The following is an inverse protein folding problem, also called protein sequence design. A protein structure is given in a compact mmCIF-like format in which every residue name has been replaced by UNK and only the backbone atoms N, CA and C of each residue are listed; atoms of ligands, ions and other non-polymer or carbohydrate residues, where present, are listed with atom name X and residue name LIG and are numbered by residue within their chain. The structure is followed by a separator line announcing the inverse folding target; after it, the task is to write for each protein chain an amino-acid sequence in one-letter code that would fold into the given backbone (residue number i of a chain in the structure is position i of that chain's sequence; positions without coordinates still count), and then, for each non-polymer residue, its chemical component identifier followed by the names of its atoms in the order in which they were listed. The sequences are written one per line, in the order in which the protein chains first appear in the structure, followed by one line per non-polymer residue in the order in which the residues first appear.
data_IF_593392295823
#
_entry.id   IF_593392295823
#
_cell.length_a   1.000
_cell.length_b   1.000
_cell.length_c   1.000
_cell.angle_alpha   90.00
_cell.angle_beta   90.00
_cell.angle_gamma   90.00
#
_symmetry.space_group_name_H-M   'P 1'
#
loop_
_entity.id
_entity.type
_entity.pdbx_description
1 polymer ?
#
# COMPACT_ATOMS: atom_id res chain seq x y z
N UNK A 1 15.37 14.54 -24.56
CA UNK A 1 15.00 15.91 -25.34
C UNK A 1 14.43 15.64 -26.42
N UNK A 2 14.13 14.45 -27.27
CA UNK A 2 13.35 14.71 -28.32
C UNK A 2 11.92 13.96 -27.99
N UNK A 3 11.72 13.77 -27.52
CA UNK A 3 10.07 13.70 -26.61
C UNK A 3 9.29 15.09 -26.16
N UNK A 4 10.13 15.90 -25.94
CA UNK A 4 9.62 16.67 -25.72
C UNK A 4 9.24 17.80 -26.83
N UNK A 5 9.44 17.26 -28.07
CA UNK A 5 8.95 18.96 -28.85
C UNK A 5 8.12 17.90 -29.39
N UNK A 6 7.86 16.43 -29.96
CA UNK A 6 6.91 15.57 -31.04
C UNK A 6 5.41 15.60 -30.44
N UNK A 7 4.60 16.19 -29.52
CA UNK A 7 3.37 16.47 -29.40
C UNK A 7 3.45 16.85 -28.37
N UNK A 8 2.61 18.14 -28.10
CA UNK A 8 1.71 18.91 -27.09
C UNK A 8 0.47 18.01 -26.48
N UNK A 9 -0.44 16.95 -27.48
CA UNK A 9 -1.02 16.42 -26.89
C UNK A 9 -0.47 15.06 -25.67
N UNK A 10 0.86 14.58 -25.99
CA UNK A 10 1.28 13.80 -25.08
C UNK A 10 1.23 14.04 -23.51
N UNK A 11 2.13 14.93 -23.62
CA UNK A 11 2.40 15.76 -22.42
C UNK A 11 1.42 16.21 -21.55
N UNK A 12 0.42 17.02 -22.56
CA UNK A 12 -0.98 17.39 -21.75
C UNK A 12 -2.13 16.21 -21.31
N UNK A 13 -1.74 14.92 -22.60
CA UNK A 13 -2.90 13.84 -21.46
C UNK A 13 -2.41 13.13 -20.86
N UNK A 14 -1.07 13.43 -20.50
CA UNK A 14 -0.21 12.71 -19.14
C UNK A 14 -0.67 13.13 -18.15
N UNK A 15 -0.38 14.37 -18.05
CA UNK A 15 -0.45 15.40 -17.01
C UNK A 15 -1.83 15.53 -16.52
N UNK A 16 -3.22 14.80 -16.91
CA UNK A 16 -4.58 15.28 -16.90
C UNK A 16 -5.80 13.89 -16.09
N UNK A 17 -4.81 12.81 -16.68
CA UNK A 17 -5.14 12.06 -16.13
C UNK A 17 -4.44 10.72 -15.22
N UNK A 18 -4.77 9.43 -14.46
CA UNK A 18 -3.80 8.45 -13.80
C UNK A 18 -4.09 7.66 -15.19
N UNK A 19 -3.19 6.60 -14.83
CA UNK A 19 -3.18 6.00 -15.66
C UNK A 19 -4.16 4.65 -15.52
N UNK A 20 -4.65 3.79 -16.69
CA UNK A 20 -5.59 3.01 -16.31
C UNK A 20 -5.42 1.61 -15.37
N UNK A 21 -6.07 1.08 -14.91
CA UNK A 21 -5.40 -0.11 -13.77
C UNK A 21 -6.09 -1.58 -14.89
N UNK A 22 -5.39 -2.66 -15.23
CA UNK A 22 -5.93 -3.41 -16.34
C UNK A 22 -7.54 -4.46 -15.60
N UNK A 23 -8.12 -4.42 -16.11
CA UNK A 23 -9.43 -4.92 -15.99
C UNK A 23 -9.40 -6.51 -15.46
N UNK A 24 -8.15 -7.35 -15.92
CA UNK A 24 -8.22 -8.20 -15.16
C UNK A 24 -6.55 -8.46 -14.95
N UNK A 25 -6.05 -8.91 -13.79
CA UNK A 25 -4.90 -8.65 -13.17
C UNK A 25 -4.34 -10.44 -12.76
N UNK A 26 -3.88 -11.29 -13.77
CA UNK A 26 -3.50 -12.41 -13.83
C UNK A 26 -2.39 -12.73 -12.66
N UNK A 27 -2.56 -13.36 -11.83
CA UNK A 27 -1.33 -13.61 -10.56
C UNK A 27 -1.33 -14.69 -10.62
N UNK A 28 0.22 -15.68 -10.32
CA UNK A 28 0.41 -16.84 -9.74
C UNK A 28 0.55 -16.73 -7.80
N UNK A 29 -0.01 -17.52 -7.26
CA UNK A 29 0.27 -17.52 -5.90
C UNK A 29 1.80 -18.14 -5.35
N UNK A 30 2.27 -17.39 -4.37
CA UNK A 30 3.34 -17.96 -3.61
C UNK A 30 2.71 -18.30 -2.07
N UNK A 31 2.79 -19.50 -1.66
CA UNK A 31 2.35 -19.30 -0.32
C UNK A 31 3.71 -19.22 0.15
N UNK A 32 4.04 -18.37 1.37
CA UNK A 32 5.18 -17.79 2.13
C UNK A 32 5.13 -18.31 3.15
N UNK A 33 3.65 -18.86 4.29
CA UNK A 33 4.15 -19.65 5.14
C UNK A 33 2.94 -20.12 5.31
N UNK A 34 2.82 -20.89 6.11
CA UNK A 34 1.48 -21.35 6.92
C UNK A 34 1.62 -20.66 8.10
N UNK A 35 0.11 -20.05 8.56
CA UNK A 35 0.20 -19.27 10.16
C UNK A 35 0.16 -17.64 9.20
N UNK A 36 0.39 -17.02 10.59
CA UNK A 36 0.80 -15.75 10.36
C UNK A 36 2.23 -15.27 9.86
N UNK A 37 1.87 -14.42 8.86
CA UNK A 37 2.96 -13.73 8.38
C UNK A 37 3.32 -12.19 8.70
N UNK A 38 4.54 -11.97 10.07
CA UNK A 38 4.60 -10.75 10.95
C UNK A 38 5.44 -10.14 9.63
N UNK A 39 5.26 -8.99 9.93
CA UNK A 39 6.04 -7.69 9.36
C UNK A 39 7.70 -7.64 9.64
N UNK A 40 8.03 -8.41 10.86
CA UNK A 40 9.34 -8.91 10.89
C UNK A 40 10.25 -10.16 9.98
N UNK A 41 8.97 -11.40 9.70
CA UNK A 41 9.42 -11.94 8.49
C UNK A 41 9.57 -11.37 6.93
N UNK A 42 9.26 -9.98 7.08
CA UNK A 42 9.19 -9.70 5.71
C UNK A 42 10.06 -8.14 5.73
N UNK A 43 10.56 -7.57 6.79
CA UNK A 43 11.66 -6.76 7.14
C UNK A 43 12.08 -6.86 8.55
N UNK A 44 13.13 -7.71 8.44
CA UNK A 44 13.77 -8.15 10.45
C UNK A 44 14.28 -6.34 10.63
N UNK A 45 13.97 -6.29 12.17
CA UNK A 45 14.03 -5.04 12.86
C UNK A 45 15.32 -5.00 12.94
N UNK A 46 16.18 -6.14 13.22
CA UNK A 46 17.62 -6.13 13.25
C UNK A 46 18.65 -5.90 12.12
N UNK A 47 17.64 -5.85 10.68
CA UNK A 47 18.48 -5.49 9.26
C UNK A 47 18.07 -3.94 9.07
N UNK A 48 17.44 -3.18 10.19
CA UNK A 48 17.38 -1.46 9.77
C UNK A 48 17.73 -0.77 9.16
N UNK A 49 19.52 -1.11 9.66
CA UNK A 49 20.61 -0.45 9.11
C UNK A 49 20.68 -0.86 7.42
N UNK A 50 19.92 -1.03 7.22
CA UNK A 50 19.84 -1.49 5.38
C UNK A 50 18.58 -1.12 4.90
N UNK A 51 17.92 -0.49 5.43
CA UNK A 51 16.59 0.20 4.79
C UNK A 51 16.65 1.29 4.39
N UNK A 52 17.51 2.02 3.97
CA UNK A 52 18.16 2.88 3.06
C UNK A 52 18.83 2.84 1.52
N UNK A 53 18.82 1.28 1.25
CA UNK A 53 19.94 0.66 0.51
C UNK A 53 18.36 -0.48 0.07
N UNK A 54 17.20 0.01 -1.02
CA UNK A 54 16.08 -0.92 -0.97
C UNK A 54 16.45 -2.10 -1.31
N UNK A 55 17.49 -2.07 -2.60
CA UNK A 55 18.08 -3.53 -3.04
C UNK A 55 18.59 -4.47 -2.06
N UNK A 56 19.64 -3.87 -1.34
CA UNK A 56 20.36 -4.59 0.16
C UNK A 56 19.26 -4.87 0.98
N UNK A 57 18.47 -4.36 1.23
CA UNK A 57 17.36 -4.62 2.43
C UNK A 57 15.98 -5.56 1.82
N UNK A 58 16.04 -5.47 0.68
CA UNK A 58 14.89 -6.52 -0.25
C UNK A 58 15.83 -8.03 0.08
N UNK A 59 16.66 -8.17 -0.13
CA UNK A 59 17.70 -9.57 0.74
C UNK A 59 16.86 -10.06 1.79
N UNK A 60 16.35 -8.84 2.40
CA UNK A 60 15.92 -9.77 3.96
C UNK A 60 14.30 -9.82 3.61
N UNK A 61 13.95 -10.24 2.73
CA UNK A 61 12.56 -10.81 2.70
C UNK A 61 12.08 -12.65 2.68
N UNK A 62 11.94 -12.77 3.72
CA UNK A 62 11.36 -14.14 4.68
C UNK A 62 12.67 -15.34 4.68
N UNK A 63 13.91 -15.19 3.22
CA UNK A 63 14.57 -16.67 3.08
C UNK A 63 15.35 -16.16 1.55
N UNK A 64 16.48 -16.76 1.45
CA UNK A 64 17.02 -16.91 0.04
C UNK A 64 16.44 -18.17 -0.75
N UNK A 65 15.64 -18.73 -0.13
CA UNK A 65 15.05 -19.85 -0.81
C UNK A 65 14.11 -19.29 -0.86
N UNK A 66 12.75 -18.64 -0.39
CA UNK A 66 11.53 -18.16 -0.88
C UNK A 66 12.24 -17.34 -1.96
N UNK A 67 13.27 -16.27 -2.17
CA UNK A 67 13.27 -15.14 -3.30
C UNK A 67 13.86 -16.22 -4.09
N UNK A 68 14.19 -17.05 -4.13
CA UNK A 68 14.59 -18.47 -5.89
C UNK A 68 13.41 -18.48 -6.01
N UNK A 69 12.48 -19.49 -5.19
CA UNK A 69 11.49 -20.12 -5.55
C UNK A 69 10.39 -18.71 -6.31
N UNK A 70 10.70 -17.66 -5.73
CA UNK A 70 9.58 -16.48 -6.36
C UNK A 70 10.22 -15.86 -7.45
N UNK A 71 11.43 -16.06 -7.71
CA UNK A 71 11.98 -16.13 -8.99
C UNK A 71 11.90 -16.99 -9.96
N UNK A 72 11.72 -17.68 -9.60
CA UNK A 72 10.98 -19.19 -10.52
C UNK A 72 10.28 -19.09 -11.02
N UNK A 73 9.07 -18.79 -10.09
CA UNK A 73 7.70 -18.62 -10.84
C UNK A 73 7.68 -17.58 -11.53
N UNK A 74 8.20 -16.25 -11.52
CA UNK A 74 8.00 -15.52 -12.50
C UNK A 74 9.02 -15.72 -13.76
N UNK A 75 9.85 -16.67 -14.02
CA UNK A 75 10.27 -16.64 -15.16
C UNK A 75 9.30 -18.08 -15.81
N UNK A 76 8.39 -18.77 -14.98
CA UNK A 76 7.58 -19.56 -15.24
C UNK A 76 6.26 -19.42 -15.65
N UNK A 77 5.98 -17.73 -15.15
CA UNK A 77 4.22 -17.79 -15.66
C UNK A 77 5.38 -15.85 -15.50
N UNK A 78 5.71 -15.60 -16.77
CA UNK A 78 6.07 -14.30 -17.31
C UNK A 78 5.01 -13.12 -17.41
N UNK A 79 3.73 -13.57 -17.94
CA UNK A 79 2.84 -12.42 -18.18
C UNK A 79 1.86 -12.61 -16.61
N UNK A 80 2.07 -13.23 -15.69
CA UNK A 80 1.45 -12.95 -14.59
C UNK A 80 2.43 -12.07 -13.08
N UNK A 81 1.87 -11.99 -12.52
CA UNK A 81 2.17 -11.42 -11.26
C UNK A 81 2.18 -12.15 -9.81
N UNK A 82 3.27 -12.45 -9.42
CA UNK A 82 3.48 -13.17 -7.96
C UNK A 82 2.17 -12.59 -6.67
N UNK A 83 1.30 -13.38 -6.27
CA UNK A 83 0.73 -12.91 -4.75
C UNK A 83 0.89 -13.33 -3.79
N UNK A 84 1.71 -13.11 -3.14
CA UNK A 84 2.06 -13.24 -1.55
C UNK A 84 1.42 -13.56 -0.69
N UNK A 85 1.27 -15.16 -0.06
CA UNK A 85 0.05 -15.30 0.60
C UNK A 85 0.36 -15.87 1.80
N UNK A 86 -0.10 -15.46 3.34
CA UNK A 86 -0.69 -16.10 4.67
C UNK A 86 -1.14 -17.01 4.42
N UNK A 87 -0.94 -18.62 4.62
CA UNK A 87 -1.69 -19.44 4.39
C UNK A 87 -2.22 -20.63 5.52
N UNK A 88 -3.52 -20.34 5.78
CA UNK A 88 -4.40 -20.24 7.93
C UNK A 88 -4.13 -19.19 8.32
N UNK A 89 -3.23 -18.31 8.21
CA UNK A 89 -2.47 -16.86 8.58
C UNK A 89 -3.26 -15.37 8.07
N UNK A 90 -3.07 -14.87 8.78
CA UNK A 90 -3.33 -13.18 8.80
C UNK A 90 -1.32 -12.32 8.04
N UNK A 91 -2.19 -11.62 7.04
CA UNK A 91 -0.73 -11.36 5.80
C UNK A 91 -0.77 -9.62 7.23
N UNK A 92 0.99 -9.83 7.57
CA UNK A 92 1.13 -8.18 8.13
C UNK A 92 1.08 -8.55 9.28
N UNK A 93 0.99 -9.47 10.69
CA UNK A 93 0.67 -9.46 11.72
C UNK A 93 2.27 -8.25 12.63
N UNK A 94 1.70 -7.64 13.66
CA UNK A 94 2.58 -7.01 14.44
C UNK A 94 2.80 -5.22 13.74
N UNK A 95 4.02 -4.69 13.89
CA UNK A 95 4.09 -3.41 13.93
C UNK A 95 4.28 -3.22 12.32
N UNK A 96 3.34 -2.44 11.43
CA UNK A 96 3.19 -1.95 10.17
C UNK A 96 4.31 -1.20 9.32
N UNK A 97 5.25 -2.07 9.06
CA UNK A 97 6.76 -1.33 8.20
C UNK A 97 6.55 -1.19 7.15
N UNK A 98 6.57 0.14 6.37
CA UNK A 98 6.09 0.07 5.13
C UNK A 98 7.46 -0.71 4.39
N UNK A 99 8.87 -1.13 4.99
CA UNK A 99 9.93 -1.90 4.29
C UNK A 99 9.66 -2.90 3.94
N UNK A 100 8.44 -3.74 5.27
CA UNK A 100 7.78 -4.87 4.31
C UNK A 100 7.50 -4.84 3.25
N UNK A 101 6.22 -4.32 2.78
CA UNK A 101 5.89 -4.15 1.79
C UNK A 101 6.44 -3.65 0.42
N UNK A 102 7.52 -2.93 0.38
CA UNK A 102 8.99 -2.39 0.31
C UNK A 102 9.30 -3.93 -0.40
N UNK A 103 10.23 -4.72 0.32
CA UNK A 103 10.61 -5.68 0.36
C UNK A 103 9.40 -6.96 -0.74
N UNK A 104 8.20 -6.98 -0.61
CA UNK A 104 7.61 -7.52 -1.31
C UNK A 104 7.38 -7.20 -2.66
N UNK A 105 7.31 -5.64 -2.77
CA UNK A 105 7.40 -5.12 -3.77
C UNK A 105 8.55 -5.54 -5.04
N UNK A 106 9.18 -5.37 -4.29
CA UNK A 106 10.90 -5.55 -5.00
C UNK A 106 10.82 -7.16 -5.62
N UNK A 107 10.44 -8.35 -4.79
CA UNK A 107 10.47 -9.55 -5.29
C UNK A 107 9.61 -9.65 -6.27
N UNK A 108 8.16 -9.23 -6.07
CA UNK A 108 6.71 -9.72 -6.31
C UNK A 108 6.56 -8.89 -7.41
N UNK A 109 6.89 -7.61 -7.44
CA UNK A 109 6.23 -6.39 -8.15
C UNK A 109 6.06 -6.60 -9.43
N UNK A 110 5.39 -5.75 -10.29
CA UNK A 110 5.53 -5.80 -11.73
C UNK A 110 6.73 -4.73 -11.87
N UNK A 111 7.62 -4.58 -12.51
CA UNK A 111 8.11 -3.82 -12.99
C UNK A 111 7.53 -2.74 -13.82
N UNK A 112 8.10 -1.57 -13.26
CA UNK A 112 6.98 -0.22 -14.03
C UNK A 112 7.73 0.32 -15.41
N UNK A 113 8.71 0.09 -15.54
CA UNK A 113 9.96 0.42 -16.60
C UNK A 113 11.02 0.17 -16.21
N UNK A 114 11.63 -0.10 -17.32
CA UNK A 114 13.30 -0.87 -17.56
C UNK A 114 14.11 0.20 -17.02
N UNK A 115 13.84 1.69 -17.25
CA UNK A 115 14.65 3.27 -17.18
C UNK A 115 14.35 3.42 -15.51
N UNK A 116 13.46 2.95 -15.06
CA UNK A 116 13.30 3.42 -13.70
C UNK A 116 13.14 1.99 -12.84
N UNK A 117 14.22 1.39 -12.75
CA UNK A 117 14.90 -0.18 -11.94
C UNK A 117 13.70 -0.56 -10.62
N UNK A 118 13.43 0.69 -9.81
CA UNK A 118 13.00 0.78 -8.54
C UNK A 118 11.51 1.46 -8.35
N UNK A 119 10.65 1.45 -9.16
CA UNK A 119 9.24 1.41 -9.25
C UNK A 119 8.43 0.21 -9.37
N UNK A 120 8.36 -1.08 -8.58
CA UNK A 120 7.73 -1.68 -8.94
C UNK A 120 6.43 -1.87 -8.53
N UNK A 121 5.35 -1.70 -9.30
CA UNK A 121 4.52 -1.06 -9.16
C UNK A 121 3.40 -2.69 -8.44
N UNK A 122 2.35 -2.02 -7.48
CA UNK A 122 1.35 -2.94 -6.77
C UNK A 122 2.04 -4.32 -6.39
N UNK A 123 2.67 -4.43 -5.35
CA UNK A 123 2.61 -5.62 -4.94
C UNK A 123 1.31 -6.21 -4.57
N UNK A 124 1.11 -7.89 -4.51
CA UNK A 124 0.03 -7.96 -4.38
C UNK A 124 0.10 -9.13 -3.15
N UNK A 125 -0.32 -8.86 -2.14
CA UNK A 125 -0.79 -9.91 -0.89
C UNK A 125 -1.53 -10.42 -0.31
N UNK A 126 -2.25 -11.28 0.39
CA UNK A 126 -3.20 -11.93 0.65
C UNK A 126 -3.37 -12.41 1.96
N UNK A 127 -4.23 -12.90 2.73
CA UNK A 127 -4.15 -13.67 3.77
C UNK A 127 -5.49 -14.57 3.85
N UNK A 128 -5.17 -15.93 4.08
CA UNK A 128 -6.50 -16.46 4.51
C UNK A 128 -6.97 -16.57 5.28
N UNK A 129 -6.84 -15.47 6.74
CA UNK A 129 -7.85 -14.95 7.99
C UNK A 129 -7.32 -13.39 7.70
N UNK A 130 -7.51 -13.16 6.25
CA UNK A 130 -7.39 -11.54 5.94
C UNK A 130 -6.05 -10.83 6.31
N UNK A 131 -6.31 -9.77 6.11
CA UNK A 131 -4.53 -8.49 6.43
C UNK A 131 -4.49 -7.91 7.46
N UNK A 132 -3.57 -7.81 8.70
CA UNK A 132 -3.85 -7.00 9.30
C UNK A 132 -4.06 -5.09 9.41
N UNK A 133 -5.23 -4.68 9.79
CA UNK A 133 -5.91 -3.42 9.50
C UNK A 133 -4.75 -2.44 9.18
N UNK A 134 -3.42 -2.26 10.12
CA UNK A 134 -2.57 -1.30 10.22
C UNK A 134 -1.67 -1.90 8.98
N UNK A 135 -1.44 -2.97 8.24
CA UNK A 135 -0.60 -3.55 7.54
C UNK A 135 -1.43 -3.05 5.96
N UNK A 136 -2.89 -3.09 6.18
CA UNK A 136 -3.46 -2.89 5.01
C UNK A 136 -3.54 -1.54 4.56
N UNK A 137 -3.50 -0.74 5.32
CA UNK A 137 -3.29 0.81 5.10
C UNK A 137 -1.56 1.05 4.58
N UNK A 138 -1.52 -0.25 5.04
CA UNK A 138 0.37 0.53 4.51
C UNK A 138 0.41 -0.10 3.21
N UNK A 139 0.28 -1.11 2.27
CA UNK A 139 -0.32 -1.98 1.15
C UNK A 139 -1.32 -0.90 0.74
N UNK A 140 -2.01 -0.34 0.79
CA UNK A 140 -2.82 0.47 -0.14
C UNK A 140 -2.16 1.96 -0.55
N UNK A 141 -1.35 2.40 1.09
CA UNK A 141 -0.46 3.93 0.44
C UNK A 141 0.62 3.29 -0.32
N UNK A 142 1.00 2.82 -0.30
CA UNK A 142 2.29 1.93 -1.05
C UNK A 142 1.70 1.53 -2.74
N UNK A 143 0.14 1.85 -2.86
CA UNK A 143 -0.09 1.29 -4.36
C UNK A 143 0.04 -0.03 -4.64
N UNK A 144 -0.22 -0.83 -2.94
CA UNK A 144 -0.28 -2.40 -3.56
C UNK A 144 -1.87 -2.93 -3.41
N UNK A 145 -2.12 -4.01 -3.42
CA UNK A 145 -3.08 -5.01 -4.05
C UNK A 145 -3.38 -5.65 -2.21
N UNK A 146 -4.13 -5.53 -1.32
CA UNK A 146 -4.35 -6.47 -0.31
C UNK A 146 -5.77 -7.60 -0.66
N UNK A 147 -5.47 -9.03 -0.53
CA UNK A 147 -6.69 -9.55 -0.89
C UNK A 147 -7.00 -10.76 0.75
N UNK A 148 -8.14 -10.12 1.22
CA UNK A 148 -8.92 -11.57 2.06
C UNK A 148 -9.13 -12.38 1.45
N UNK A 149 -8.57 -13.60 1.41
CA UNK A 149 -8.78 -14.75 0.34
C UNK A 149 -10.37 -15.80 1.32
N UNK A 150 -10.47 -15.59 2.35
CA UNK A 150 -12.11 -16.39 2.96
C UNK A 150 -12.14 -17.68 2.77
N UNK A 151 -10.75 -18.18 2.39
CA UNK A 151 -10.87 -19.54 1.50
C UNK A 151 -10.69 -20.87 2.66
N UNK A 152 -10.89 -20.34 4.13
CA UNK A 152 -11.27 -21.09 5.34
C UNK A 152 -12.09 -20.86 5.93
N UNK A 153 -12.73 -21.56 6.12
CA UNK A 153 -14.55 -21.42 6.83
C UNK A 153 -14.97 -22.44 7.95
N UNK A 154 -15.88 -22.05 9.08
CA UNK A 154 -16.00 -22.78 9.93
C UNK A 154 -16.77 -23.88 9.43
N UNK A 155 -16.16 -24.87 9.73
CA UNK A 155 -17.40 -26.22 9.49
C UNK A 155 -18.52 -26.39 10.18
N UNK A 156 -19.51 -26.47 9.56
CA UNK A 156 -20.98 -26.54 10.35
C UNK A 156 -21.86 -27.76 10.49
N UNK A 157 -22.46 -28.14 11.44
CA UNK A 157 -23.31 -28.86 11.27
C UNK A 157 -24.36 -29.08 10.90
N UNK A 158 -25.73 -30.39 10.61
CA UNK A 158 -26.78 -29.60 9.70
C UNK A 158 -27.30 -28.86 10.28
N UNK A 159 -27.26 -27.98 11.61
CA UNK A 159 -27.93 -27.41 12.71
C UNK A 159 -27.51 -25.89 11.81
N UNK A 160 -26.05 -26.06 11.54
CA UNK A 160 -25.40 -24.81 11.16
C UNK A 160 -24.36 -24.12 12.51
N UNK A 161 -24.60 -25.09 13.45
CA UNK A 161 -23.22 -24.88 14.54
C UNK A 161 -22.17 -25.05 14.30
N UNK A 162 -20.38 -24.29 14.48
CA UNK A 162 -19.65 -24.62 14.31
C UNK A 162 -19.35 -25.88 15.00
N UNK A 163 -18.68 -27.05 14.54
CA UNK A 163 -17.88 -28.67 14.88
C UNK A 163 -16.79 -28.07 15.61
N UNK A 164 -16.78 -28.74 16.36
CA UNK A 164 -15.36 -28.23 17.46
C UNK A 164 -15.20 -29.42 17.04
N UNK A 165 -13.25 -28.97 17.53
CA UNK A 165 -12.45 -30.64 17.97
C UNK A 165 -12.30 -30.42 19.59
N UNK A 166 -11.46 -31.28 19.62
CA UNK A 166 -11.39 -31.66 20.84
C UNK A 166 -10.81 -30.64 22.17
N UNK A 167 -10.29 -29.20 21.37
CA UNK A 167 -9.65 -28.13 22.15
C UNK A 167 -11.07 -27.36 22.44
N UNK A 168 -12.09 -27.55 21.60
CA UNK A 168 -13.31 -26.72 21.77
C UNK A 168 -12.92 -25.75 21.10
N UNK A 169 -12.18 -25.87 19.82
CA UNK A 169 -11.77 -24.80 18.63
C UNK A 169 -12.53 -25.32 17.58
N UNK A 170 -13.02 -24.39 16.80
CA UNK A 170 -14.05 -24.61 15.51
C UNK A 170 -13.00 -25.40 14.76
N UNK A 171 -13.31 -26.62 13.93
CA UNK A 171 -13.00 -27.24 12.51
C UNK A 171 -12.74 -26.38 11.60
N UNK A 172 -12.07 -26.28 11.08
CA UNK A 172 -12.42 -25.32 9.36
C UNK A 172 -12.24 -26.40 8.56
N UNK A 173 -12.60 -25.69 7.47
CA UNK A 173 -13.12 -26.33 6.08
C UNK A 173 -11.95 -25.30 5.58
N UNK A 174 -11.77 -25.95 3.75
CA UNK A 174 -11.14 -25.15 2.82
C UNK A 174 -11.86 -25.16 1.51
N UNK A 175 -12.89 -23.69 1.51
CA UNK A 175 -13.86 -23.86 0.26
C UNK A 175 -12.76 -23.91 -1.42
N UNK A 176 -11.94 -23.38 -0.99
CA UNK A 176 -11.36 -23.55 -2.78
C UNK A 176 -9.86 -23.72 -1.97
N UNK A 177 -9.03 -24.76 -2.96
CA UNK A 177 -7.54 -25.05 -2.47
C UNK A 177 -7.02 -23.44 -3.71
N UNK A 178 -5.72 -22.98 -2.73
CA UNK A 178 -4.89 -22.30 -3.25
C UNK A 178 -3.02 -23.03 -2.33
N UNK A 179 -2.50 -23.20 -3.83
CA UNK A 179 -1.22 -23.77 -3.84
C UNK A 179 -0.42 -22.39 -4.42
N UNK A 180 1.14 -23.13 -3.93
CA UNK A 180 2.33 -22.29 -4.50
C UNK A 180 2.17 -22.87 -5.79
N UNK A 181 1.70 -22.08 -6.96
CA UNK A 181 1.73 -22.14 -8.55
C UNK A 181 0.41 -22.15 -8.96
N UNK A 182 -0.27 -21.95 -8.46
CA UNK A 182 -1.94 -21.56 -8.62
C UNK A 182 -2.39 -20.74 -9.35
N UNK A 183 -2.69 -20.76 -10.47
CA UNK A 183 -3.00 -19.27 -11.01
C UNK A 183 -4.68 -18.85 -10.69
N UNK A 184 -4.70 -17.46 -10.45
CA UNK A 184 -5.69 -17.05 -10.67
C UNK A 184 -6.23 -15.50 -11.26
N UNK A 185 -7.34 -15.37 -11.85
CA UNK A 185 -7.56 -13.84 -12.45
C UNK A 185 -8.45 -12.96 -11.35
N UNK A 186 -8.07 -11.82 -11.10
CA UNK A 186 -8.37 -10.48 -10.13
C UNK A 186 -9.19 -9.97 -11.08
N UNK A 187 -10.30 -9.51 -11.49
CA UNK A 187 -11.53 -9.30 -11.99
C UNK A 187 -11.21 -7.35 -11.55
N UNK A 188 -10.68 -6.15 -11.81
CA UNK A 188 -10.72 -5.54 -10.99
C UNK A 188 -11.78 -4.75 -11.10
N UNK A 189 -12.87 -4.52 -12.72
CA UNK A 189 -14.34 -4.10 -12.63
C UNK A 189 -15.47 -4.62 -11.81
N UNK A 190 -15.18 -6.20 -11.73
CA UNK A 190 -16.18 -6.66 -11.18
C UNK A 190 -16.04 -6.77 -9.70
N UNK A 191 -14.78 -6.52 -9.55
CA UNK A 191 -13.91 -6.56 -7.63
C UNK A 191 -14.40 -7.81 -7.32
N UNK A 192 -13.60 -8.93 -8.16
CA UNK A 192 -13.88 -10.46 -7.91
C UNK A 192 -12.19 -11.26 -8.27
N UNK A 193 -12.11 -12.09 -7.56
CA UNK A 193 -10.63 -12.82 -7.63
C UNK A 193 -11.74 -14.42 -8.12
N UNK A 194 -11.00 -14.65 -9.10
CA UNK A 194 -11.68 -15.70 -10.40
C UNK A 194 -10.57 -16.90 -10.18
N UNK A 195 -11.01 -18.34 -10.42
CA UNK A 195 -10.03 -18.89 -11.10
C UNK A 195 -9.36 -18.91 -12.31
N UNK A 196 -8.27 -19.84 -13.02
CA UNK A 196 -7.49 -19.31 -13.73
C UNK A 196 -8.39 -18.96 -14.90
N UNK A 197 -8.98 -19.65 -15.53
CA UNK A 197 -10.38 -19.66 -16.44
C UNK A 197 -11.17 -18.32 -16.75
N UNK A 198 -11.55 -17.84 -15.25
CA UNK A 198 -12.08 -16.95 -14.95
C UNK A 198 -13.69 -17.73 -14.94
N UNK A 199 -13.67 -18.51 -14.56
CA UNK A 199 -14.97 -18.91 -14.61
C UNK A 199 -15.54 -19.24 -13.40
N UNK A 200 -14.89 -19.61 -12.28
CA UNK A 200 -15.35 -19.31 -10.96
C UNK A 200 -15.29 -18.36 -10.16
N UNK A 201 -16.16 -17.73 -9.63
CA UNK A 201 -16.21 -17.11 -8.35
C UNK A 201 -15.92 -16.97 -7.04
N UNK A 202 -14.43 -17.12 -6.39
CA UNK A 202 -13.70 -17.26 -5.36
C UNK A 202 -14.18 -16.70 -4.31
N UNK A 203 -13.69 -15.38 -4.52
CA UNK A 203 -14.10 -14.42 -3.39
C UNK A 203 -14.20 -13.05 -4.17
N UNK A 204 -15.38 -12.16 -3.45
CA UNK A 204 -15.57 -10.89 -3.40
C UNK A 204 -14.85 -9.92 -2.66
N UNK A 205 -13.69 -9.17 -4.00
CA UNK A 205 -12.55 -8.40 -3.59
C UNK A 205 -12.72 -6.83 -3.30
N UNK A 206 -14.11 -6.21 -2.99
CA UNK A 206 -14.88 -4.89 -3.34
C UNK A 206 -13.91 -3.83 -2.60
N UNK A 207 -13.31 -4.43 -1.40
CA UNK A 207 -12.90 -3.75 0.25
C UNK A 207 -11.84 -3.65 -0.64
N UNK A 208 -10.93 -4.30 -1.59
CA UNK A 208 -9.56 -4.09 -1.89
C UNK A 208 -9.77 -2.73 -3.04
N UNK A 209 -10.65 -2.37 -3.32
CA UNK A 209 -11.00 -1.88 -4.83
C UNK A 209 -11.97 -0.97 -4.15
N UNK A 210 -11.36 0.11 -3.64
CA UNK A 210 -12.69 1.19 -2.87
C UNK A 210 -11.81 2.19 -4.00
N UNK A 211 -12.69 3.49 -4.26
CA UNK A 211 -12.44 4.37 -5.16
C UNK A 211 -10.84 4.89 -4.28
N UNK A 212 -10.90 5.27 -3.35
CA UNK A 212 -9.67 5.98 -2.62
C UNK A 212 -8.41 5.08 -3.33
N UNK A 213 -8.53 3.58 -2.85
CA UNK A 213 -7.26 2.63 -3.39
C UNK A 213 -6.88 2.26 -4.38
N UNK A 214 -7.97 2.57 -5.45
CA UNK A 214 -7.57 2.13 -6.98
C UNK A 214 -7.18 4.15 -7.19
N UNK A 215 -7.39 4.97 -6.63
CA UNK A 215 -6.39 6.57 -6.97
C UNK A 215 -5.02 5.77 -6.60
N UNK A 216 -4.66 5.46 -5.25
CA UNK A 216 -3.40 4.75 -5.05
C UNK A 216 -2.91 3.80 -5.78
N UNK A 217 -3.60 2.89 -6.37
CA UNK A 217 -2.65 1.87 -7.49
C UNK A 217 -2.48 2.37 -8.22
N UNK A 218 -3.85 3.53 -9.14
CA UNK A 218 -3.19 4.14 -10.47
C UNK A 218 -2.23 5.17 -10.55
N UNK A 219 -1.86 5.73 -9.37
CA UNK A 219 -0.84 6.68 -8.71
C UNK A 219 1.05 5.86 -8.79
N UNK A 220 0.65 4.62 -8.28
CA UNK A 220 1.79 4.12 -7.57
C UNK A 220 1.84 4.53 -6.08
N UNK A 221 1.16 4.85 -5.28
CA UNK A 221 1.13 4.94 -4.15
C UNK A 221 0.63 6.04 -3.64
N UNK A 222 0.52 6.68 -2.27
CA UNK A 222 0.09 8.38 -1.41
C UNK A 222 1.34 9.16 -1.94
N UNK A 223 2.15 8.98 -1.95
CA UNK A 223 3.43 10.05 -2.39
C UNK A 223 3.36 10.06 -3.66
N UNK A 224 3.05 9.17 -4.30
CA UNK A 224 2.81 10.10 -6.29
C UNK A 224 1.86 10.82 -6.46
N UNK A 225 0.60 10.80 -5.49
CA UNK A 225 -0.39 11.57 -5.40
C UNK A 225 -0.20 13.01 -5.07
N UNK A 226 0.48 12.88 -3.77
CA UNK A 226 1.10 14.28 -3.26
C UNK A 226 2.07 14.78 -4.09
N UNK A 227 2.88 14.20 -4.09
CA UNK A 227 4.10 14.97 -5.37
C UNK A 227 3.56 15.31 -6.44
N UNK A 228 2.55 14.87 -7.07
CA UNK A 228 2.17 15.14 -8.59
C UNK A 228 0.83 16.15 -8.51
N UNK A 229 0.29 16.18 -7.10
CA UNK A 229 -0.15 17.26 -6.90
C UNK A 229 0.49 18.24 -7.03
N UNK A 230 1.56 18.66 -6.06
CA UNK A 230 2.13 19.51 -5.71
C UNK A 230 3.05 20.24 -7.39
N UNK A 231 3.62 19.12 -7.97
CA UNK A 231 4.23 19.52 -9.16
C UNK A 231 2.97 20.05 -10.04
N UNK A 232 2.12 19.06 -11.15
CA UNK A 232 0.75 19.64 -10.88
C UNK A 232 0.37 21.24 -11.14
N UNK A 233 0.48 21.78 -9.56
CA UNK A 233 -0.19 22.67 -9.28
C UNK A 233 0.73 23.93 -9.88
N UNK A 234 2.60 23.90 -9.40
CA UNK A 234 3.51 24.52 -9.71
C UNK A 234 3.53 24.69 -11.12
N UNK A 235 3.38 23.56 -12.02
CA UNK A 235 3.49 23.80 -13.46
C UNK A 235 2.30 24.47 -13.89
N UNK A 236 1.26 24.57 -13.89
CA UNK A 236 0.74 25.03 -14.25
C UNK A 236 0.03 26.76 -13.81
N UNK A 237 0.55 26.96 -12.27
CA UNK A 237 1.04 28.78 -12.19
C UNK A 237 1.91 29.30 -12.51
N UNK A 238 3.10 28.49 -12.90
CA UNK A 238 3.94 29.07 -13.74
C UNK A 238 4.06 29.66 -15.30
N UNK A 239 2.85 27.98 -15.87
CA UNK A 239 3.00 28.59 -16.99
C UNK A 239 1.35 29.30 -17.03
N UNK A 240 0.40 29.93 -16.35
CA UNK A 240 -0.28 30.84 -16.89
C UNK A 240 -1.65 29.79 -17.21
N UNK A 241 -1.79 29.01 -16.97
CA UNK A 241 -2.79 27.39 -17.75
C UNK A 241 -4.01 26.72 -16.23
N UNK A 242 -5.00 27.22 -16.83
CA UNK A 242 -6.23 26.73 -15.77
C UNK A 242 -5.91 24.87 -15.14
N UNK A 243 -5.39 24.66 -13.51
CA UNK A 243 -5.14 23.72 -13.37
C UNK A 243 -6.76 22.69 -13.49
N UNK A 244 -5.74 21.23 -14.52
CA UNK A 244 -7.07 20.29 -14.29
C UNK A 244 -6.23 19.17 -13.88
N UNK A 245 -6.82 19.23 -12.59
CA UNK A 245 -6.33 17.75 -12.05
C UNK A 245 -6.66 16.65 -12.41
N UNK A 246 -5.64 15.53 -12.67
CA UNK A 246 -5.29 13.99 -13.05
C UNK A 246 -6.08 13.08 -11.40
N UNK A 247 -6.03 13.79 -10.38
CA UNK A 247 -6.22 13.31 -8.87
C UNK A 247 -7.85 13.21 -8.81
N UNK A 248 -8.57 12.71 -8.31
CA UNK A 248 -10.11 13.04 -7.73
C UNK A 248 -10.38 14.48 -7.19
N UNK A 249 -11.07 15.09 -7.61
CA UNK A 249 -11.26 15.99 -6.48
C UNK A 249 -11.80 15.86 -5.41
N UNK A 250 -11.06 16.50 -3.89
CA UNK A 250 -11.62 16.14 -2.65
C UNK A 250 -13.36 16.34 -2.45
N UNK A 251 -13.94 15.50 -2.13
CA UNK A 251 -15.06 15.52 -1.62
C UNK A 251 -15.71 16.73 -0.49
N UNK A 252 -15.90 17.55 -1.16
CA UNK A 252 -16.60 18.49 0.17
C UNK A 252 -17.90 18.10 1.02
N UNK A 253 -17.58 17.13 1.81
CA UNK A 253 -18.79 16.44 3.12
C UNK A 253 -19.46 17.77 3.38
N UNK A 254 -20.42 18.18 2.66
CA UNK A 254 -21.26 19.12 3.48
C UNK A 254 -22.04 19.00 4.63
N UNK A 255 -22.06 18.86 5.92
CA UNK A 255 -22.70 18.29 6.67
C UNK A 255 -22.70 19.32 7.59
N UNK A 256 -24.24 20.26 7.25
CA UNK A 256 -25.15 20.92 7.82
C UNK A 256 -25.43 20.86 9.19
N UNK A 257 -25.19 21.26 10.39
CA UNK A 257 -25.63 21.14 11.59
C UNK A 257 -25.14 20.35 12.41
N UNK A 258 -24.04 19.55 11.77
CA UNK A 258 -23.17 18.66 12.70
C UNK A 258 -22.24 19.35 13.68
N UNK A 259 -21.76 19.45 14.89
CA UNK A 259 -20.25 19.75 15.59
C UNK A 259 -18.96 19.20 14.76
N UNK A 260 -18.06 20.08 14.55
CA UNK A 260 -16.65 19.66 14.22
C UNK A 260 -16.10 18.62 15.50
N UNK A 261 -15.81 17.43 14.71
CA UNK A 261 -14.65 16.59 15.89
C UNK A 261 -13.97 17.48 16.10
N UNK A 262 -12.69 16.57 17.53
CA UNK A 262 -11.32 17.21 17.71
C UNK A 262 -10.84 17.38 16.99
N UNK A 263 -10.60 16.16 15.63
CA UNK A 263 -9.76 16.54 14.63
C UNK A 263 -10.23 17.30 13.61
N UNK A 264 -10.99 17.71 13.21
CA UNK A 264 -11.37 18.48 12.59
C UNK A 264 -11.53 19.93 13.18
N UNK A 265 -11.68 20.52 14.36
CA UNK A 265 -11.20 21.66 14.87
C UNK A 265 -9.76 21.55 14.73
N UNK A 266 -9.08 20.56 14.67
CA UNK A 266 -7.17 21.14 14.83
C UNK A 266 -7.14 21.36 13.24
N UNK A 267 -7.55 20.87 12.38
CA UNK A 267 -7.39 21.27 10.98
C UNK A 267 -8.02 22.48 10.67
N UNK A 268 -9.08 22.55 10.88
CA UNK A 268 -9.62 23.91 10.85
C UNK A 268 -8.56 25.17 11.45
N UNK A 269 -8.44 24.98 12.55
CA UNK A 269 -7.48 25.92 13.33
C UNK A 269 -6.08 25.93 13.03
N UNK A 270 -5.67 25.35 12.05
CA UNK A 270 -4.51 25.19 11.65
C UNK A 270 -4.37 25.17 10.04
N UNK A 271 -5.53 25.70 9.29
CA UNK A 271 -5.95 25.35 7.73
C UNK A 271 -5.05 26.70 7.52
N UNK A 272 -4.13 26.63 6.01
CA UNK A 272 -3.37 27.42 4.99
C UNK A 272 -4.13 27.64 3.53
N UNK A 273 -4.32 28.91 3.26
CA UNK A 273 -4.96 28.86 2.18
C UNK A 273 -6.54 29.05 2.03
N UNK A 274 -7.01 28.72 3.06
CA UNK A 274 -8.95 28.49 3.08
C UNK A 274 -9.55 29.77 2.90
N UNK A 275 -9.94 30.53 2.24
CA UNK A 275 -11.25 31.37 2.39
C UNK A 275 -11.85 31.02 3.75
N UNK A 276 -11.63 32.68 4.38
CA UNK A 276 -12.13 33.06 5.54
C UNK A 276 -13.72 32.86 5.59
N UNK A 277 -14.34 31.90 6.90
CA UNK A 277 -15.55 31.53 7.12
C UNK A 277 -15.86 30.10 6.84
N UNK A 278 -14.72 29.41 5.92
CA UNK A 278 -15.08 27.81 4.75
C UNK A 278 -14.56 27.12 6.63
N UNK A 279 -15.78 26.05 6.74
CA UNK A 279 -15.40 24.99 7.61
C UNK A 279 -15.17 24.23 6.97
N UNK A 280 -13.97 23.33 7.30
CA UNK A 280 -13.22 21.85 6.77
C UNK A 280 -13.58 21.02 7.99
N UNK A 281 -14.44 19.64 7.10
CA UNK A 281 -14.58 18.26 7.12
C UNK A 281 -13.80 17.46 7.08
N UNK A 282 -14.25 15.96 7.55
CA UNK A 282 -13.73 15.16 6.98
C UNK A 282 -14.01 14.73 5.20
N UNK A 283 -12.89 14.45 4.64
CA UNK A 283 -12.82 14.03 3.38
C UNK A 283 -12.75 14.97 2.50
N UNK A 284 -12.03 16.74 3.08
CA UNK A 284 -11.39 18.25 2.92
C UNK A 284 -10.21 17.69 2.32
N UNK A 285 -9.59 18.39 0.85
CA UNK A 285 -8.57 18.15 0.80
C UNK A 285 -8.29 19.70 1.52
N UNK A 286 -7.23 19.73 2.25
CA UNK A 286 -6.27 20.51 3.20
C UNK A 286 -5.03 20.91 3.31
N UNK A 287 -4.59 22.18 2.66
CA UNK A 287 -3.31 22.63 3.42
C UNK A 287 -3.53 22.96 4.62
N UNK A 288 -2.08 22.32 6.15
CA UNK A 288 -2.07 23.09 7.14
C UNK A 288 -0.80 23.12 7.80
N UNK A 289 -0.45 24.02 8.33
CA UNK A 289 0.38 24.29 9.36
C UNK A 289 1.04 23.60 9.71
N UNK A 290 1.85 22.29 10.00
CA UNK A 290 2.40 21.58 11.32
C UNK A 290 4.02 22.04 11.96
N UNK A 291 3.51 22.51 13.61
CA UNK A 291 4.29 23.35 14.18
C UNK A 291 5.09 21.94 14.64
N UNK A 292 4.94 20.67 14.99
CA UNK A 292 5.52 19.67 15.37
C UNK A 292 5.94 18.49 14.54
N UNK A 293 6.87 17.71 13.99
CA UNK A 293 6.99 16.71 13.48
C UNK A 293 7.39 15.62 14.20
N UNK A 294 6.83 14.40 14.79
CA UNK A 294 7.47 13.49 15.74
C UNK A 294 7.71 12.14 14.61
N UNK A 295 8.63 11.65 14.81
CA UNK A 295 8.62 9.84 14.50
C UNK A 295 8.96 9.05 16.02
N UNK A 296 8.74 7.56 15.70
CA UNK A 296 9.36 6.55 16.30
C UNK A 296 10.00 5.86 15.73
N UNK A 297 11.10 5.30 16.38
CA UNK A 297 12.28 3.95 15.81
C UNK A 297 11.77 2.95 15.33
N UNK A 298 10.15 2.39 14.97
CA UNK A 298 9.61 1.17 14.14
C UNK A 298 9.16 2.14 12.90
N UNK A 299 8.59 3.12 12.68
CA UNK A 299 8.07 3.89 11.69
C UNK A 299 8.63 5.46 10.84
N UNK A 300 9.73 5.87 11.51
CA UNK A 300 10.47 6.93 11.21
C UNK A 300 11.68 5.99 10.93
N UNK A 301 12.45 7.13 10.57
CA UNK A 301 13.92 6.85 10.66
C UNK A 301 14.40 6.40 11.90
N UNK A 302 15.58 5.10 11.61
CA UNK A 302 15.97 4.31 12.73
C UNK A 302 17.54 4.63 12.59
N UNK A 303 18.32 5.03 11.60
CA UNK A 303 19.76 5.00 11.72
C UNK A 303 20.05 6.88 11.24
N UNK A 304 21.15 6.93 11.68
CA UNK A 304 21.77 8.02 10.85
C UNK A 304 21.64 8.44 8.88
N UNK A 305 22.19 7.33 8.71
CA UNK A 305 21.67 7.54 6.96
C UNK A 305 20.44 7.66 6.53
N UNK A 306 18.98 6.91 7.44
CA UNK A 306 17.80 7.68 7.11
C UNK A 306 17.58 8.31 7.73
N UNK A 307 18.21 9.09 8.27
CA UNK A 307 18.12 10.67 8.54
C UNK A 307 18.57 11.71 7.88
N UNK A 308 19.97 11.47 7.32
CA UNK A 308 20.55 12.16 6.62
C UNK A 308 20.04 11.91 5.18
N UNK A 309 19.35 11.30 4.86
CA UNK A 309 18.38 10.87 3.49
C UNK A 309 17.05 11.41 3.33
N UNK A 310 16.50 11.49 4.60
CA UNK A 310 15.71 11.94 4.56
C UNK A 310 15.94 13.86 4.87
N UNK A 311 16.69 14.18 5.23
CA UNK A 311 17.42 15.75 5.62
C UNK A 311 17.26 16.53 4.61
N UNK A 312 18.15 15.41 3.51
CA UNK A 312 18.60 16.17 2.21
C UNK A 312 17.19 16.40 1.18
N UNK A 313 16.18 15.56 1.48
CA UNK A 313 15.06 15.97 1.02
C UNK A 313 14.10 16.94 0.92
N UNK A 314 14.63 17.56 2.89
CA UNK A 314 13.59 19.02 3.05
C UNK A 314 14.43 19.91 2.27
N UNK A 315 13.92 20.76 1.70
CA UNK A 315 14.36 21.95 1.08
C UNK A 315 14.37 22.91 1.89
N UNK A 316 13.08 23.06 2.85
CA UNK A 316 12.99 24.35 3.67
C UNK A 316 12.37 23.71 4.87
N UNK A 317 12.79 22.98 6.09
CA UNK A 317 11.85 22.81 7.41
C UNK A 317 11.11 24.16 8.13
N UNK A 318 10.09 24.24 7.71
CA UNK A 318 9.32 25.37 8.32
C UNK A 318 8.26 24.74 9.56
N UNK A 319 9.38 24.05 10.77
CA UNK A 319 8.08 23.13 11.86
C UNK A 319 9.15 23.58 12.62
N UNK A 320 8.72 23.92 13.96
CA UNK A 320 8.89 24.57 15.42
C UNK A 320 9.98 23.85 15.97
N UNK A 321 9.30 22.28 16.11
CA UNK A 321 10.30 21.48 16.79
C UNK A 321 9.93 19.94 15.94
N UNK A 322 10.78 19.09 15.86
CA UNK A 322 11.13 17.43 15.57
C UNK A 322 11.37 16.57 16.95
N UNK A 323 11.05 15.48 16.88
CA UNK A 323 11.21 14.74 17.85
C UNK A 323 11.27 13.44 17.15
N UNK A 324 12.33 12.37 18.22
CA UNK A 324 12.09 11.39 17.50
C UNK A 324 11.63 10.21 18.98
N UNK A 325 11.26 9.37 19.05
CA UNK A 325 10.54 8.63 20.45
C UNK A 325 11.76 7.00 20.24
N UNK A 326 12.10 6.72 21.04
CA UNK A 326 13.01 5.53 20.91
C UNK A 326 12.15 4.52 21.60
N UNK A 327 10.78 3.83 21.30
CA UNK A 327 9.89 3.03 21.89
C UNK A 327 10.01 1.72 21.95
N UNK A 328 10.99 1.13 20.54
CA UNK A 328 11.89 -0.50 20.49
C UNK A 328 13.08 -0.40 20.51
N UNK A 329 13.81 0.34 20.53
CA UNK A 329 15.29 0.18 20.44
C UNK A 329 15.32 0.74 21.89
N UNK A 330 16.07 0.41 23.11
CA UNK A 330 16.56 0.43 24.28
C UNK A 330 18.37 0.97 23.59
N UNK A 331 18.45 2.19 23.61
CA UNK A 331 19.62 2.82 23.99
C UNK A 331 19.85 2.65 24.69
N UNK A 332 20.75 2.22 25.80
CA UNK A 332 21.38 2.30 26.91
C UNK A 332 22.52 3.48 26.57
N UNK A 333 22.22 4.79 27.00
CA UNK A 333 23.46 5.51 27.05
C UNK A 333 24.50 5.16 27.99
N UNK A 334 25.21 4.80 28.69
CA UNK A 334 26.32 4.89 29.45
C UNK A 334 27.10 6.41 29.64
#
# INVERSE_FOLDING_TARGET
VLCLVGSEMCIRDSFTRLPEVDEEIKVVTYIAAEGDISTDLLSPGNQAHSRSDRELHGKCLISERAQQEIEALKLQHPDKQVMLIAEKGTMGVGSSRMSGINNVALWTGKQASKYVPFINIAPIVAGTNGISPIFQTTVGVTGGIGIDLQNWVKKLDADGNPILNNDENPILEQTYSVETGTVLTINTSDKKLLSEDGGDELVDVASSFTPQKMEFIRAGGSYAIVFGKMLQTFACETLGIPLKSAFAPSKEVSVEGQGLTAVEKIFNANAVGVAPGTTLHAGSDVRVQVNIVGSQDTTGPMTAQELEAMAATVVSPKVDGAYQSGCHTASVWD
#
